data_IF_408242039820
#
_entry.id   IF_408242039820
#
_cell.length_a   1.000
_cell.length_b   1.000
_cell.length_c   1.000
_cell.angle_alpha   90.00
_cell.angle_beta   90.00
_cell.angle_gamma   90.00
#
_symmetry.space_group_name_H-M   'P 1'
#
loop_
_entity.id
_entity.type
_entity.pdbx_description
1 polymer ?
#
# COMPACT_ATOMS: atom_id res chain seq x y z
N UNK A 1 -55.33 79.45 -10.21
CA UNK A 1 -54.18 79.23 -9.83
C UNK A 1 -54.51 78.54 -8.28
N UNK A 2 -55.08 78.47 -7.66
CA UNK A 2 -55.58 78.05 -5.87
C UNK A 2 -55.24 76.63 -5.72
N UNK A 3 -54.99 75.20 -7.05
CA UNK A 3 -54.98 73.94 -6.99
C UNK A 3 -52.99 73.79 -7.22
N UNK A 4 -52.70 74.28 -7.73
CA UNK A 4 -50.94 73.86 -7.32
C UNK A 4 -50.47 74.60 -6.08
N UNK A 5 -50.82 75.28 -5.41
CA UNK A 5 -50.19 75.54 -4.14
C UNK A 5 -50.24 74.82 -2.99
N UNK A 6 -51.10 73.74 -3.33
CA UNK A 6 -51.37 72.74 -2.15
C UNK A 6 -50.02 71.70 -2.37
N UNK A 7 -50.30 70.97 -4.10
CA UNK A 7 -49.13 70.14 -4.42
C UNK A 7 -47.72 70.59 -4.44
N UNK A 8 -46.98 71.75 -3.75
CA UNK A 8 -45.80 71.97 -3.71
C UNK A 8 -45.30 71.94 -2.21
N UNK A 9 -46.57 72.36 -1.40
CA UNK A 9 -46.50 72.39 0.04
C UNK A 9 -46.01 70.98 1.20
N UNK A 10 -46.53 69.23 -0.01
CA UNK A 10 -46.46 68.60 0.65
C UNK A 10 -45.07 68.04 0.27
N UNK A 11 -44.31 67.90 -0.77
CA UNK A 11 -42.99 68.08 -1.08
C UNK A 11 -41.74 68.23 -0.46
N UNK A 12 -42.13 69.29 0.42
CA UNK A 12 -41.05 70.17 1.28
C UNK A 12 -41.28 68.92 2.70
N UNK A 13 -42.15 68.44 3.02
CA UNK A 13 -41.90 67.75 4.27
C UNK A 13 -40.99 66.64 4.51
N UNK A 14 -40.55 65.74 3.21
CA UNK A 14 -39.55 65.01 3.12
C UNK A 14 -37.93 65.00 2.88
N UNK A 15 -37.74 66.21 3.18
CA UNK A 15 -36.28 66.49 2.75
C UNK A 15 -35.87 67.36 3.95
N UNK A 16 -35.42 66.51 5.13
CA UNK A 16 -34.12 66.75 6.66
C UNK A 16 -34.85 66.05 7.37
N UNK A 17 -33.34 65.20 7.87
CA UNK A 17 -33.03 65.31 9.23
C UNK A 17 -33.27 63.69 10.00
N UNK A 18 -32.64 62.64 9.87
CA UNK A 18 -31.70 61.85 10.89
C UNK A 18 -30.09 62.10 10.55
N UNK A 19 -29.41 62.52 10.95
CA UNK A 19 -27.95 62.11 11.35
C UNK A 19 -27.24 63.20 12.91
N UNK A 20 -27.06 62.42 13.42
CA UNK A 20 -26.09 61.21 13.46
C UNK A 20 -25.68 60.44 14.53
N UNK A 21 -25.19 59.39 14.53
CA UNK A 21 -24.53 58.80 15.00
C UNK A 21 -23.40 57.86 15.24
N UNK A 22 -22.07 57.84 15.23
CA UNK A 22 -21.17 57.27 15.35
C UNK A 22 -21.00 56.25 16.03
N UNK A 23 -20.25 54.81 15.69
CA UNK A 23 -19.28 54.35 15.99
C UNK A 23 -19.74 52.95 16.08
N UNK A 24 -18.89 51.97 15.13
CA UNK A 24 -18.28 50.46 15.25
C UNK A 24 -19.52 49.53 15.51
N UNK A 25 -19.56 49.01 14.64
CA UNK A 25 -20.07 47.63 14.19
C UNK A 25 -18.92 47.01 13.63
N UNK A 26 -18.20 46.37 14.43
CA UNK A 26 -17.24 45.14 13.44
C UNK A 26 -17.85 43.98 12.86
N UNK A 27 -18.55 44.29 11.46
CA UNK A 27 -19.10 43.97 10.83
C UNK A 27 -17.24 43.46 9.88
N UNK A 28 -17.37 42.12 10.56
CA UNK A 28 -16.09 40.96 10.08
C UNK A 28 -16.56 41.18 8.62
N UNK A 29 -15.44 42.26 7.00
CA UNK A 29 -15.48 41.59 6.04
C UNK A 29 -15.65 39.94 6.01
N UNK A 30 -16.67 39.27 5.91
CA UNK A 30 -16.47 37.81 4.76
C UNK A 30 -16.02 38.13 3.87
N UNK A 31 -14.76 37.70 3.67
CA UNK A 31 -13.89 37.81 2.34
C UNK A 31 -14.61 36.32 1.72
N UNK A 32 -14.73 36.40 0.49
CA UNK A 32 -15.31 35.00 -0.51
C UNK A 32 -14.91 33.79 0.31
N UNK A 33 -15.89 33.23 0.26
CA UNK A 33 -14.94 31.95 1.22
C UNK A 33 -14.69 31.50 0.06
N UNK A 34 -13.20 31.37 0.39
CA UNK A 34 -12.29 30.36 -0.67
C UNK A 34 -12.74 29.01 -0.26
N UNK A 35 -13.78 28.56 -1.22
CA UNK A 35 -13.89 26.71 -1.43
C UNK A 35 -12.90 26.12 -1.65
N UNK A 36 -11.78 26.17 -2.13
CA UNK A 36 -10.66 25.79 -2.13
C UNK A 36 -9.65 25.39 -1.06
N UNK A 37 -10.12 25.68 0.54
CA UNK A 37 -9.07 25.71 1.58
C UNK A 37 -9.22 24.69 3.08
N UNK A 38 -10.41 24.10 2.58
CA UNK A 38 -10.39 22.11 3.10
C UNK A 38 -11.19 21.28 2.74
N UNK A 39 -10.59 21.06 1.29
CA UNK A 39 -11.63 19.84 0.82
C UNK A 39 -11.18 18.19 1.54
N UNK A 40 -12.09 18.61 2.70
CA UNK A 40 -12.36 16.56 3.27
C UNK A 40 -12.47 15.50 2.22
N UNK A 41 -11.50 15.17 2.29
CA UNK A 41 -11.90 13.81 1.18
C UNK A 41 -12.23 12.58 1.83
N UNK A 42 -13.38 11.52 1.46
CA UNK A 42 -13.15 10.11 2.50
C UNK A 42 -12.37 9.39 1.69
N UNK A 43 -10.78 8.88 1.89
CA UNK A 43 -10.49 7.82 1.99
C UNK A 43 -10.37 6.57 2.37
N UNK A 44 -10.08 5.47 1.33
CA UNK A 44 -9.76 3.91 2.00
C UNK A 44 -8.42 4.25 2.94
N UNK A 45 -8.24 3.87 3.71
CA UNK A 45 -6.93 3.65 4.53
C UNK A 45 -6.74 1.69 4.63
N UNK A 46 -5.73 1.15 4.22
CA UNK A 46 -5.87 -0.36 4.37
C UNK A 46 -4.85 -0.79 6.01
N UNK A 47 -5.31 -1.47 6.51
CA UNK A 47 -4.93 -1.84 7.89
C UNK A 47 -4.37 -3.52 8.24
N UNK A 48 -2.85 -3.71 8.33
CA UNK A 48 -2.59 -5.29 8.47
C UNK A 48 -3.22 -5.78 9.50
N UNK A 49 -3.75 -6.55 9.71
CA UNK A 49 -4.48 -7.29 10.55
C UNK A 49 -4.26 -8.92 10.59
N UNK A 50 -3.05 -8.68 11.77
CA UNK A 50 -2.37 -9.89 12.81
C UNK A 50 -3.08 -10.79 13.13
N UNK A 51 -4.47 -10.88 13.61
CA UNK A 51 -5.45 -12.01 14.08
C UNK A 51 -6.15 -12.19 12.52
N UNK A 52 -6.13 -12.28 11.88
CA UNK A 52 -6.64 -12.85 10.73
C UNK A 52 -5.53 -12.78 9.41
N UNK A 53 -4.00 -12.46 9.89
CA UNK A 53 -3.16 -12.43 8.43
C UNK A 53 -3.50 -11.77 6.99
N UNK A 54 -4.16 -10.85 7.29
CA UNK A 54 -4.97 -10.33 6.16
C UNK A 54 -4.92 -8.30 6.28
N UNK A 55 -5.20 -7.97 5.23
CA UNK A 55 -5.15 -6.70 5.15
C UNK A 55 -7.10 -6.05 5.03
N UNK A 56 -7.40 -5.73 5.68
CA UNK A 56 -8.45 -4.63 5.86
C UNK A 56 -8.92 -3.42 5.53
N UNK A 57 -9.50 -2.57 4.92
CA UNK A 57 -9.99 -1.37 5.10
C UNK A 57 -10.79 -0.67 6.22
N UNK A 58 -10.74 0.81 6.30
CA UNK A 58 -11.29 1.52 7.18
C UNK A 58 -11.60 2.47 6.33
N UNK A 59 -12.84 3.54 6.42
CA UNK A 59 -13.22 4.80 5.65
C UNK A 59 -12.98 6.09 6.83
N UNK A 60 -12.29 6.88 6.36
CA UNK A 60 -11.21 7.70 7.32
C UNK A 60 -11.46 9.10 6.27
N UNK A 61 -11.59 10.13 7.09
CA UNK A 61 -11.64 11.61 6.39
C UNK A 61 -10.14 12.49 6.69
N UNK A 62 -10.18 12.89 5.66
CA UNK A 62 -8.53 13.50 5.56
C UNK A 62 -8.72 14.81 4.98
N UNK A 63 -7.89 15.89 5.33
CA UNK A 63 -8.00 16.90 5.24
C UNK A 63 -6.77 17.09 3.97
N UNK A 64 -6.56 17.52 2.73
CA UNK A 64 -5.44 18.10 1.53
C UNK A 64 -5.77 18.97 1.21
N UNK A 65 -4.16 19.51 1.03
CA UNK A 65 -4.44 21.23 0.04
C UNK A 65 -3.69 20.43 -1.27
N UNK A 66 -2.92 19.43 -1.68
CA UNK A 66 -2.40 18.58 -2.79
C UNK A 66 -2.43 17.05 -2.70
N UNK A 67 -2.05 16.15 -3.92
CA UNK A 67 -2.69 15.37 -3.28
C UNK A 67 -1.23 14.38 -2.58
N UNK A 68 0.28 15.29 -2.61
CA UNK A 68 1.31 14.79 -1.50
C UNK A 68 0.75 14.62 -0.68
N UNK A 69 0.27 16.09 -0.38
CA UNK A 69 0.06 16.18 1.54
C UNK A 69 -1.55 15.00 1.90
N UNK A 70 -2.33 15.09 1.05
CA UNK A 70 -3.41 13.93 1.23
C UNK A 70 -2.90 12.30 1.24
N UNK A 71 -2.10 12.20 0.11
CA UNK A 71 -1.26 10.80 0.68
C UNK A 71 -0.95 10.75 1.72
N UNK A 72 0.15 11.89 1.79
CA UNK A 72 1.31 11.22 2.83
C UNK A 72 -0.11 11.50 4.64
N UNK A 73 -1.08 12.30 4.47
CA UNK A 73 -1.79 12.26 5.75
C UNK A 73 -2.68 10.46 5.55
N UNK A 74 -2.93 10.06 4.48
CA UNK A 74 -3.50 8.65 4.67
C UNK A 74 -2.59 7.89 5.19
N UNK A 75 -1.25 8.09 4.70
CA UNK A 75 -0.21 6.93 5.14
C UNK A 75 0.01 7.24 6.62
N UNK A 76 0.03 8.12 7.16
CA UNK A 76 0.61 8.70 8.61
C UNK A 76 -1.13 8.20 9.56
N UNK A 77 -2.31 8.45 8.88
CA UNK A 77 -3.72 8.17 9.36
C UNK A 77 -3.47 6.63 9.61
N UNK A 78 -3.11 5.53 8.75
CA UNK A 78 -2.44 4.49 8.54
C UNK A 78 -2.06 3.67 10.14
N UNK A 79 -0.01 4.33 9.92
CA UNK A 79 0.68 4.01 10.69
C UNK A 79 -0.28 5.03 11.91
N UNK A 80 -0.41 5.51 12.38
CA UNK A 80 -1.14 6.04 13.92
C UNK A 80 -2.63 4.52 14.49
N UNK A 81 -3.53 4.81 13.46
CA UNK A 81 -3.98 3.62 13.43
C UNK A 81 -3.73 2.17 13.95
N UNK A 82 -2.40 1.90 13.00
CA UNK A 82 -1.91 0.43 13.48
C UNK A 82 -1.11 0.55 14.61
N UNK A 83 -1.19 1.64 15.24
CA UNK A 83 -0.33 1.42 16.79
C UNK A 83 -1.67 1.62 18.28
N UNK A 84 -2.73 2.44 17.99
CA UNK A 84 -3.76 2.12 18.30
C UNK A 84 -4.28 0.56 18.82
N UNK A 85 -4.53 -0.09 18.09
CA UNK A 85 -4.78 -1.14 18.34
C UNK A 85 -4.06 -2.67 18.08
N UNK A 86 -3.77 -3.26 19.13
CA UNK A 86 -3.38 -4.95 19.00
C UNK A 86 -4.02 -5.46 18.37
N UNK A 87 -4.67 -5.28 17.32
CA UNK A 87 -5.28 -6.30 16.17
C UNK A 87 -4.46 -5.87 15.07
N UNK A 88 -3.58 -4.87 14.63
CA UNK A 88 -2.60 -4.45 13.77
C UNK A 88 -1.37 -4.95 14.02
N UNK A 89 -0.67 -4.83 12.53
CA UNK A 89 0.75 -5.22 12.78
C UNK A 89 1.25 -3.22 12.68
N UNK A 90 2.01 -3.51 13.81
CA UNK A 90 2.24 -1.99 14.45
C UNK A 90 3.54 -1.35 12.75
N UNK A 91 2.89 -0.55 11.71
CA UNK A 91 3.30 0.05 11.01
C UNK A 91 4.38 1.62 11.38
N UNK A 92 4.42 1.60 13.08
CA UNK A 92 5.43 2.82 13.04
C UNK A 92 6.92 2.51 13.21
N UNK A 93 7.31 1.78 12.38
CA UNK A 93 8.25 1.19 11.72
C UNK A 93 8.84 1.85 10.50
N UNK A 94 8.53 2.37 10.15
CA UNK A 94 8.40 3.17 8.45
C UNK A 94 7.87 4.62 9.01
N UNK A 95 9.39 4.89 8.00
CA UNK A 95 9.13 6.80 8.33
C UNK A 95 9.10 7.09 6.85
N UNK A 96 8.03 7.94 6.27
CA UNK A 96 7.77 8.27 5.48
C UNK A 96 8.47 9.89 4.96
N UNK A 97 9.79 9.98 3.77
CA UNK A 97 11.00 10.73 4.20
C UNK A 97 10.21 12.03 3.22
N UNK A 98 9.76 11.21 2.21
CA UNK A 98 9.28 12.34 1.03
C UNK A 98 7.97 11.80 0.09
N UNK A 99 6.78 12.07 -0.39
CA UNK A 99 5.80 12.25 -1.20
C UNK A 99 6.24 12.95 -2.37
N UNK A 100 6.17 12.52 -3.68
CA UNK A 100 6.09 13.53 -4.22
C UNK A 100 5.01 12.52 -5.30
N UNK A 101 4.35 13.24 -6.43
CA UNK A 101 3.23 13.07 -7.16
C UNK A 101 3.67 13.44 -8.88
N UNK A 102 3.73 12.20 -9.80
CA UNK A 102 4.17 12.65 -11.38
C UNK A 102 3.06 11.88 -11.99
N UNK A 103 2.38 12.36 -12.40
CA UNK A 103 0.97 11.75 -13.38
C UNK A 103 0.49 10.75 -12.40
N UNK A 104 -0.15 9.37 -12.75
CA UNK A 104 -0.86 8.67 -12.02
C UNK A 104 0.12 7.69 -11.10
N UNK A 105 1.66 8.39 -10.79
CA UNK A 105 2.23 7.44 -9.77
C UNK A 105 2.49 8.26 -8.47
N UNK A 106 2.46 7.50 -7.43
CA UNK A 106 3.06 8.48 -6.51
C UNK A 106 4.67 7.42 -6.04
N UNK A 107 5.59 8.14 -5.62
CA UNK A 107 7.01 8.16 -5.42
C UNK A 107 6.91 8.30 -3.39
N UNK A 108 7.77 7.36 -3.65
CA UNK A 108 7.45 7.18 -1.35
C UNK A 108 8.53 6.65 -1.48
N UNK A 109 9.34 7.95 -0.62
CA UNK A 109 10.91 7.57 -0.26
C UNK A 109 10.39 7.17 1.42
N UNK A 110 11.25 5.99 1.38
CA UNK A 110 10.94 5.41 3.06
C UNK A 110 12.65 5.21 3.44
N UNK A 111 11.99 5.26 5.32
CA UNK A 111 13.04 4.96 5.99
C UNK A 111 12.86 3.96 7.04
N UNK A 112 13.61 2.99 6.96
CA UNK A 112 13.02 2.10 8.29
C UNK A 112 13.75 2.29 9.57
N UNK A 113 13.45 2.29 10.65
CA UNK A 113 13.83 2.55 11.91
C UNK A 113 15.00 1.26 12.35
N UNK A 114 15.84 1.29 13.07
CA UNK A 114 17.02 0.63 13.67
C UNK A 114 16.31 -0.55 14.34
N UNK A 115 16.90 -1.53 14.29
CA UNK A 115 16.42 -2.60 15.13
C UNK A 115 15.25 -3.26 15.11
N UNK A 116 14.78 -3.45 14.08
CA UNK A 116 13.88 -4.03 13.17
C UNK A 116 14.04 -5.24 12.38
N UNK A 117 12.60 -6.29 12.82
CA UNK A 117 13.03 -7.44 12.27
C UNK A 117 11.23 -7.83 11.58
N UNK A 118 11.14 -8.00 10.64
CA UNK A 118 9.41 -8.81 9.77
C UNK A 118 9.65 -9.52 9.16
N UNK A 119 8.81 -10.42 9.34
CA UNK A 119 9.16 -11.97 8.88
C UNK A 119 8.15 -11.47 7.58
N UNK A 120 8.05 -12.50 6.57
CA UNK A 120 7.47 -12.46 4.95
C UNK A 120 6.17 -11.75 5.02
N UNK A 121 5.19 -12.74 6.35
CA UNK A 121 4.12 -12.48 5.79
C UNK A 121 3.52 -10.83 6.27
N UNK A 122 4.09 -10.22 7.83
CA UNK A 122 4.79 -8.82 8.29
C UNK A 122 5.20 -8.00 7.13
N UNK A 123 5.84 -8.46 6.35
CA UNK A 123 6.36 -7.48 5.05
C UNK A 123 5.44 -7.71 4.01
N UNK A 124 4.59 -8.04 3.91
CA UNK A 124 3.80 -8.23 2.35
C UNK A 124 2.78 -7.81 2.88
N UNK A 125 1.94 -7.81 3.98
CA UNK A 125 0.45 -6.80 4.99
C UNK A 125 1.17 -5.85 4.77
N UNK A 126 2.09 -5.52 5.05
CA UNK A 126 2.74 -3.69 5.40
C UNK A 126 2.50 -3.12 4.07
N UNK A 127 3.56 -4.06 3.41
CA UNK A 127 3.74 -3.34 1.74
C UNK A 127 2.48 -3.13 0.71
N UNK A 128 1.95 -3.99 1.05
CA UNK A 128 0.14 -3.87 0.29
C UNK A 128 -0.61 -2.77 1.39
N UNK A 129 -0.78 -2.85 2.66
CA UNK A 129 -1.30 -1.67 3.24
C UNK A 129 -0.40 -0.46 2.39
N UNK A 130 0.62 -0.08 2.22
CA UNK A 130 1.14 1.20 2.02
C UNK A 130 0.71 1.05 0.81
N UNK A 131 0.96 0.30 -0.14
CA UNK A 131 0.32 0.61 -2.14
C UNK A 131 -0.76 0.98 -1.71
N UNK A 132 -1.74 0.22 -1.13
CA UNK A 132 -3.23 0.17 -1.45
C UNK A 132 -4.04 1.67 -0.89
N UNK A 133 -3.50 2.19 0.77
CA UNK A 133 -3.62 3.60 0.92
C UNK A 133 -2.98 4.35 -0.05
N UNK A 134 -1.61 4.11 0.11
CA UNK A 134 -1.20 4.98 -1.16
C UNK A 134 -1.69 5.69 -2.69
N UNK A 135 -2.37 4.57 -2.91
CA UNK A 135 -3.21 4.74 -4.24
C UNK A 135 -4.63 4.83 -4.00
N UNK A 136 -5.08 4.90 -3.01
CA UNK A 136 -6.56 5.71 -2.70
C UNK A 136 -7.64 6.41 -3.08
N UNK A 137 -6.70 7.27 -3.71
CA UNK A 137 -7.38 8.70 -4.33
C UNK A 137 -7.42 7.84 -5.84
N UNK A 138 -8.42 7.61 -6.77
CA UNK A 138 -9.37 7.47 -8.24
C UNK A 138 -7.93 8.03 -9.14
N UNK A 139 -7.22 9.11 -8.67
CA UNK A 139 -5.97 8.94 -9.78
C UNK A 139 -4.92 8.33 -9.77
N UNK A 140 -4.74 7.67 -9.35
CA UNK A 140 -3.63 6.98 -9.04
C UNK A 140 -3.37 5.85 -9.25
N UNK A 141 -2.71 5.18 -10.35
CA UNK A 141 -2.76 4.11 -10.19
C UNK A 141 -1.59 3.39 -9.99
N UNK A 142 0.04 3.43 -9.75
CA UNK A 142 0.66 2.63 -9.69
C UNK A 142 1.76 3.78 -7.83
N UNK A 143 2.40 2.89 -7.20
CA UNK A 143 2.96 3.72 -6.37
C UNK A 143 4.47 3.05 -6.40
N UNK A 144 5.66 4.18 -6.50
CA UNK A 144 6.81 3.75 -6.94
C UNK A 144 7.58 3.85 -5.22
N UNK A 145 7.73 2.82 -4.69
CA UNK A 145 8.59 2.89 -3.07
C UNK A 145 10.01 3.08 -3.45
N UNK A 146 10.65 3.95 -2.84
CA UNK A 146 12.15 4.13 -3.31
C UNK A 146 12.19 4.11 -1.89
N UNK A 147 13.71 2.62 -1.35
CA UNK A 147 14.52 2.53 -0.23
C UNK A 147 15.81 2.87 -0.61
N UNK A 148 16.98 3.70 0.25
CA UNK A 148 17.38 3.92 -0.23
C UNK A 148 18.98 2.59 -0.23
N UNK A 149 18.60 2.33 0.83
CA UNK A 149 19.47 1.15 0.79
C UNK A 149 19.69 -0.31 -0.58
N UNK A 150 18.70 -0.55 -0.88
CA UNK A 150 18.21 -1.93 -1.91
C UNK A 150 17.09 -1.36 -2.52
N UNK A 151 16.37 -2.32 -3.85
CA UNK A 151 15.98 -2.10 -4.53
C UNK A 151 14.82 -3.06 -3.72
N UNK A 152 14.54 -3.78 -2.48
CA UNK A 152 13.89 -4.80 -1.40
C UNK A 152 12.83 -3.36 -0.46
N UNK A 153 11.64 -4.09 -0.36
CA UNK A 153 10.80 -3.60 0.67
C UNK A 153 11.12 -3.40 1.81
N UNK A 154 11.63 -4.89 2.23
CA UNK A 154 12.59 -5.17 3.59
C UNK A 154 13.52 -6.10 3.40
N UNK A 155 12.92 -7.04 3.12
CA UNK A 155 14.32 -7.97 3.00
C UNK A 155 13.27 -9.02 1.67
N UNK A 156 12.47 -9.69 1.36
CA UNK A 156 11.22 -10.52 0.65
C UNK A 156 10.62 -9.91 -1.16
N UNK A 157 10.51 -8.69 -0.65
CA UNK A 157 9.60 -8.26 -1.91
C UNK A 157 10.29 -7.11 -2.97
N UNK A 158 10.75 -7.07 -3.90
CA UNK A 158 11.25 -6.49 -4.50
C UNK A 158 10.33 -5.31 -5.10
N UNK A 159 10.87 -4.03 -4.99
CA UNK A 159 10.20 -2.82 -5.35
C UNK A 159 10.97 -1.58 -6.13
N UNK A 160 12.01 -2.26 -7.11
CA UNK A 160 12.74 -1.71 -7.98
C UNK A 160 11.83 -1.47 -9.28
N UNK A 161 10.65 -1.59 -9.48
CA UNK A 161 9.59 -1.58 -10.29
C UNK A 161 8.43 -1.04 -9.40
N UNK A 162 7.55 -0.23 -9.71
CA UNK A 162 5.99 1.11 -9.78
C UNK A 162 5.08 -0.13 -9.48
N UNK A 163 4.60 -0.15 -8.31
CA UNK A 163 3.50 -1.53 -8.02
C UNK A 163 1.92 -0.59 -8.45
N UNK A 164 1.22 -1.72 -8.55
CA UNK A 164 -0.06 -1.62 -8.50
C UNK A 164 -0.80 -1.69 -7.47
N UNK A 165 -1.92 -0.96 -7.05
CA UNK A 165 -2.81 -1.73 -5.75
C UNK A 165 -3.38 -3.01 -5.89
N UNK A 166 -3.67 -3.80 -5.14
CA UNK A 166 -4.13 -5.10 -5.24
C UNK A 166 -5.30 -5.44 -4.20
N UNK A 167 -6.51 -6.11 -5.06
CA UNK A 167 -7.34 -6.66 -3.99
C UNK A 167 -7.34 -8.23 -3.27
N UNK A 168 -6.01 -8.71 -3.46
CA UNK A 168 -5.46 -10.29 -3.62
C UNK A 168 -5.45 -10.94 -2.48
N UNK A 169 -5.19 -9.94 -1.28
CA UNK A 169 -5.15 -10.42 0.51
C UNK A 169 -6.32 -9.58 1.12
N UNK A 170 -7.41 -8.54 0.81
CA UNK A 170 -7.68 -8.03 1.12
C UNK A 170 -9.14 -8.90 1.85
N UNK A 171 -9.31 -8.75 3.03
CA UNK A 171 -10.39 -9.87 3.87
C UNK A 171 -10.51 -11.29 3.08
N UNK A 172 -8.84 -11.54 2.91
CA UNK A 172 -8.30 -12.66 2.44
C UNK A 172 -7.04 -13.07 3.46
N UNK A 173 -7.12 -13.91 4.36
CA UNK A 173 -5.44 -14.76 4.89
C UNK A 173 -4.43 -14.89 3.58
N UNK A 174 -3.32 -14.52 3.94
CA UNK A 174 -1.82 -14.19 3.13
C UNK A 174 -1.65 -15.61 3.21
N UNK A 175 -1.45 -16.07 2.09
CA UNK A 175 -0.49 -17.44 1.64
C UNK A 175 0.76 -16.90 1.26
N UNK A 176 1.85 -17.76 1.86
CA UNK A 176 3.10 -17.81 1.56
C UNK A 176 3.32 -18.43 0.54
N UNK A 177 3.69 -17.88 -0.99
CA UNK A 177 4.26 -18.43 -1.83
C UNK A 177 5.86 -19.81 -1.72
N UNK A 178 6.39 -19.17 -0.73
CA UNK A 178 7.54 -20.30 -0.27
C UNK A 178 7.30 -21.49 -0.51
N UNK A 179 5.82 -21.55 0.15
CA UNK A 179 5.25 -22.94 0.79
C UNK A 179 5.08 -23.83 -0.41
N UNK A 180 4.65 -23.66 -1.73
CA UNK A 180 3.77 -24.06 -2.24
C UNK A 180 5.52 -24.45 -3.89
N UNK A 181 6.66 -23.86 -2.87
CA UNK A 181 7.59 -23.91 -3.55
C UNK A 181 8.35 -25.14 -2.93
N UNK A 182 8.34 -24.99 -1.69
CA UNK A 182 9.26 -26.20 -0.42
C UNK A 182 8.12 -27.60 -0.86
N UNK A 183 6.34 -27.43 -1.20
CA UNK A 183 5.58 -28.54 -1.35
C UNK A 183 5.79 -29.33 -2.83
N UNK A 184 6.33 -28.71 -3.80
CA UNK A 184 6.77 -28.93 -4.93
C UNK A 184 7.96 -29.87 -4.63
N UNK A 185 9.27 -28.93 -4.52
CA UNK A 185 10.50 -29.97 -4.23
C UNK A 185 10.32 -31.12 -3.09
N UNK A 186 9.73 -31.14 -2.08
CA UNK A 186 8.99 -32.26 -1.13
C UNK A 186 8.57 -33.11 -2.00
N UNK A 187 7.57 -33.11 -3.05
CA UNK A 187 7.26 -34.36 -3.23
C UNK A 187 7.95 -34.80 -4.51
N UNK A 188 9.50 -34.17 -4.97
CA UNK A 188 9.87 -34.72 -5.70
C UNK A 188 11.51 -35.34 -4.89
N UNK A 189 11.93 -34.98 -3.74
CA UNK A 189 12.17 -35.61 -2.48
C UNK A 189 12.01 -37.20 -2.16
N UNK A 190 10.95 -36.57 -1.40
CA UNK A 190 10.31 -37.50 -0.54
C UNK A 190 9.53 -39.12 -1.61
N UNK A 191 8.75 -38.94 -2.52
CA UNK A 191 8.18 -39.87 -3.32
C UNK A 191 9.11 -40.23 -4.40
N UNK A 192 10.13 -40.64 -4.23
CA UNK A 192 11.00 -40.99 -5.18
C UNK A 192 10.36 -42.86 -5.92
N UNK A 193 9.00 -42.87 -5.25
CA UNK A 193 8.24 -43.67 -6.19
C UNK A 193 7.02 -42.95 -6.48
N UNK A 194 6.45 -42.21 -6.38
CA UNK A 194 5.13 -41.71 -6.95
C UNK A 194 5.39 -40.57 -7.48
N UNK A 195 5.96 -40.53 -8.59
CA UNK A 195 5.95 -40.08 -10.17
C UNK A 195 5.08 -40.00 -10.83
N UNK A 196 4.70 -38.53 -10.43
CA UNK A 196 3.84 -38.06 -11.58
C UNK A 196 4.28 -37.18 -12.62
N UNK A 197 3.62 -37.31 -13.55
CA UNK A 197 4.32 -36.66 -14.98
C UNK A 197 4.42 -35.07 -14.50
N UNK A 198 3.72 -34.90 -14.05
CA UNK A 198 3.42 -32.88 -14.02
C UNK A 198 4.33 -32.76 -12.83
N UNK A 199 5.21 -33.71 -12.56
CA UNK A 199 6.40 -33.01 -11.22
C UNK A 199 7.46 -32.96 -11.76
N UNK A 200 7.58 -33.73 -12.75
CA UNK A 200 8.82 -33.76 -13.62
C UNK A 200 8.78 -32.88 -15.20
N UNK A 201 7.91 -32.18 -15.39
CA UNK A 201 7.26 -31.18 -16.35
C UNK A 201 7.33 -30.05 -15.71
N UNK A 202 7.05 -29.86 -13.94
CA UNK A 202 7.30 -28.98 -13.24
C UNK A 202 8.43 -28.30 -12.92
N UNK A 203 9.49 -29.20 -12.75
CA UNK A 203 11.23 -29.44 -11.93
C UNK A 203 11.86 -29.75 -13.58
N UNK A 204 11.40 -29.39 -15.02
CA UNK A 204 12.22 -29.91 -15.95
C UNK A 204 13.05 -29.16 -16.21
N UNK A 205 13.15 -27.99 -15.50
CA UNK A 205 14.07 -26.78 -15.67
C UNK A 205 15.68 -26.97 -14.66
N UNK A 206 15.36 -28.40 -13.68
CA UNK A 206 16.57 -28.46 -12.76
C UNK A 206 17.18 -29.56 -13.78
N UNK A 207 18.16 -29.26 -14.09
CA UNK A 207 19.16 -29.96 -14.43
C UNK A 207 19.31 -31.72 -14.63
N UNK A 208 19.66 -32.29 -15.71
CA UNK A 208 19.95 -33.72 -15.61
C UNK A 208 20.15 -34.45 -14.67
N UNK A 209 20.49 -34.12 -13.88
CA UNK A 209 21.86 -34.40 -12.76
C UNK A 209 20.83 -34.38 -11.28
N UNK A 210 19.49 -34.16 -11.35
CA UNK A 210 18.65 -33.52 -10.09
C UNK A 210 18.62 -35.13 -9.23
N UNK A 211 18.24 -36.06 -10.11
CA UNK A 211 18.33 -37.10 -9.62
C UNK A 211 19.57 -37.73 -8.78
N UNK A 212 20.42 -36.98 -8.63
CA UNK A 212 21.70 -36.99 -7.62
C UNK A 212 21.71 -36.71 -6.48
N UNK A 213 20.43 -36.04 -6.19
CA UNK A 213 20.77 -35.13 -4.90
C UNK A 213 19.39 -36.42 -4.01
N UNK A 214 19.58 -35.90 -2.56
CA UNK A 214 18.86 -37.22 -1.51
C UNK A 214 18.14 -36.37 -0.91
N UNK A 215 17.99 -34.78 -1.35
CA UNK A 215 18.02 -34.27 -0.26
C UNK A 215 18.33 -32.51 -0.53
N UNK A 216 17.36 -31.16 -0.02
CA UNK A 216 17.89 -30.03 0.12
C UNK A 216 17.63 -29.40 0.94
N UNK A 217 17.37 -28.12 1.08
CA UNK A 217 17.57 -27.40 2.35
C UNK A 217 17.23 -25.65 1.69
N UNK A 218 15.99 -25.14 1.62
CA UNK A 218 15.68 -23.60 1.34
C UNK A 218 16.24 -22.46 2.15
N UNK A 219 18.08 -21.98 1.56
CA UNK A 219 18.34 -21.04 2.88
C UNK A 219 17.74 -19.78 2.55
N UNK A 220 17.34 -18.96 1.20
CA UNK A 220 17.04 -17.90 0.99
C UNK A 220 15.47 -17.96 0.29
N UNK A 221 14.75 -16.76 0.10
CA UNK A 221 14.12 -16.35 -1.37
C UNK A 221 13.72 -15.04 -0.84
N UNK A 222 13.02 -14.79 -2.10
CA UNK A 222 12.29 -13.13 -2.81
C UNK A 222 11.48 -13.01 -3.33
N UNK A 223 10.69 -12.45 -4.10
CA UNK A 223 9.78 -12.55 -4.81
C UNK A 223 9.71 -10.91 -5.83
N UNK A 224 9.83 -10.68 -7.05
CA UNK A 224 9.68 -9.86 -7.73
C UNK A 224 8.38 -8.76 -7.26
N UNK A 225 7.27 -9.54 -7.12
CA UNK A 225 5.88 -9.04 -6.87
C UNK A 225 5.28 -9.54 -5.86
N UNK A 226 3.47 -8.98 -4.94
CA UNK A 226 2.85 -9.31 -4.15
C UNK A 226 1.44 -9.82 -4.80
N UNK A 227 1.57 -10.07 -5.64
CA UNK A 227 -0.14 -9.87 -6.52
C UNK A 227 0.24 -11.12 -7.19
N UNK A 228 -1.16 -11.43 -7.53
CA UNK A 228 -1.89 -12.83 -7.97
C UNK A 228 -0.94 -13.61 -9.07
N UNK A 229 0.05 -12.83 -10.12
CA UNK A 229 1.15 -13.46 -10.44
C UNK A 229 1.92 -13.28 -9.83
N UNK A 230 3.05 -13.75 -9.27
CA UNK A 230 4.50 -13.79 -8.66
C UNK A 230 5.55 -14.61 -9.34
N UNK A 231 6.73 -13.88 -9.11
CA UNK A 231 8.22 -14.59 -9.70
C UNK A 231 8.70 -14.95 -8.28
N UNK A 232 8.95 -16.10 -7.81
CA UNK A 232 10.13 -16.29 -6.60
C UNK A 232 11.47 -17.10 -6.92
N UNK A 233 12.54 -15.94 -6.72
CA UNK A 233 14.32 -16.24 -6.65
C UNK A 233 14.33 -16.98 -5.16
N UNK A 234 14.52 -18.40 -5.38
CA UNK A 234 15.06 -19.26 -4.20
C UNK A 234 16.68 -19.75 -4.01
N UNK A 235 17.47 -19.39 -3.62
CA UNK A 235 18.70 -19.98 -2.61
C UNK A 235 18.44 -21.34 -2.12
N UNK A 236 18.74 -22.34 -3.16
CA UNK A 236 18.65 -24.05 -2.30
C UNK A 236 20.00 -24.87 -2.25
N UNK A 237 20.08 -25.65 -1.28
CA UNK A 237 21.53 -26.36 -0.77
C UNK A 237 20.84 -27.78 -1.69
N UNK A 238 21.93 -28.57 -2.41
CA UNK A 238 21.19 -29.73 -2.83
C UNK A 238 22.30 -30.68 -1.67
N UNK A 239 22.24 -31.70 -1.63
CA UNK A 239 22.93 -33.08 -0.59
C UNK A 239 22.65 -34.09 -2.00
N UNK A 240 24.18 -34.69 -1.96
CA UNK A 240 23.92 -35.85 -2.74
C UNK A 240 24.17 -36.78 -1.67
N UNK A 241 24.19 -38.45 -2.04
CA UNK A 241 24.25 -39.06 -1.15
C UNK A 241 25.32 -39.33 -0.41
N UNK A 242 27.07 -38.81 -1.13
CA UNK A 242 27.91 -38.56 -0.19
C UNK A 242 27.80 -37.09 1.11
N UNK A 243 26.39 -36.82 1.17
CA UNK A 243 26.79 -35.70 1.97
C UNK A 243 27.09 -34.44 1.10
N UNK A 244 27.33 -34.48 -0.24
CA UNK A 244 28.01 -33.23 -0.98
C UNK A 244 27.05 -31.95 -1.15
N UNK A 245 27.38 -31.05 -0.74
CA UNK A 245 26.76 -29.68 -0.85
C UNK A 245 26.92 -28.67 -1.83
N UNK A 246 26.06 -28.62 -2.65
CA UNK A 246 25.87 -27.99 -3.94
C UNK A 246 24.64 -26.63 -4.03
N UNK A 247 25.35 -25.74 -4.22
CA UNK A 247 24.03 -24.17 -3.60
C UNK A 247 23.63 -24.02 -5.17
N UNK A 248 22.29 -23.77 -5.21
CA UNK A 248 21.74 -23.50 -6.41
C UNK A 248 20.81 -22.44 -6.19
N UNK A 249 20.53 -21.29 -7.35
CA UNK A 249 19.37 -20.43 -7.75
C UNK A 249 18.67 -20.51 -8.46
N UNK A 250 17.19 -21.05 -8.17
CA UNK A 250 16.26 -21.38 -8.52
C UNK A 250 15.11 -20.09 -9.11
N UNK A 251 14.10 -20.16 -9.71
CA UNK A 251 13.32 -19.18 -10.36
C UNK A 251 11.67 -20.13 -10.71
N UNK A 252 10.84 -19.82 -9.93
CA UNK A 252 9.44 -20.11 -10.33
C UNK A 252 8.28 -19.13 -10.23
N UNK A 253 7.68 -19.34 -11.11
CA UNK A 253 6.76 -18.71 -11.40
C UNK A 253 5.24 -19.21 -10.72
N UNK A 254 4.98 -17.85 -10.00
CA UNK A 254 3.36 -18.70 -8.97
C UNK A 254 2.29 -17.63 -9.75
N UNK A 255 1.21 -18.59 -9.77
CA UNK A 255 -0.42 -18.44 -9.73
C UNK A 255 -1.10 -18.46 -8.88
N UNK A 256 -1.14 -17.43 -8.13
CA UNK A 256 -2.18 -17.12 -7.57
C UNK A 256 -3.86 -17.56 -7.78
N UNK A 257 -4.26 -19.21 -7.15
CA UNK A 257 -5.49 -19.33 -8.20
C UNK A 257 -6.51 -20.11 -7.05
N UNK A 258 -7.67 -20.46 -6.86
CA UNK A 258 -8.88 -20.90 -5.87
C UNK A 258 -8.17 -20.78 -4.24
N UNK A 259 -7.50 -19.48 -3.66
CA UNK A 259 -6.66 -19.58 -2.22
C UNK A 259 -5.42 -20.15 -1.89
N UNK A 260 -4.83 -20.20 -3.19
CA UNK A 260 -3.24 -21.14 -2.98
C UNK A 260 -3.12 -20.74 -4.36
N UNK A 261 -1.33 -20.42 -4.21
CA UNK A 261 -0.03 -20.36 -5.29
C UNK A 261 -0.09 -21.72 -5.93
N UNK A 262 0.17 -22.15 -6.79
CA UNK A 262 0.65 -23.02 -7.91
C UNK A 262 1.73 -22.82 -9.18
N UNK A 263 2.50 -23.84 -9.12
CA UNK A 263 3.91 -23.37 -10.15
C UNK A 263 3.51 -23.69 -11.93
#
# INVERSE_FOLDING_TARGET
MRKYLIIILIVLFFTTSCAPQQEESNVTKILPYNEEKNQEDIVQIFLPNINLSCVINELVTIKGITKETYIERAIETTITRSLESSSFIDMNILNIIKTDVVDETVFLTIEWKDGIYLNEEEECLILYSLVNTAASMDEIQFVKIVNEENDFFFNKYYIGEALSPSNTILYKDYVKPINTIDELLNSYFKDRNVYSETSEEALGFLDENISEYIGYNIKDYQYNQYNTLLTASIEVVFYNESYVREDRKLGFLLEYTNGKFRV
#
